data_IF_750370720054
#
_entry.id   IF_750370720054
#
_cell.length_a   1.000
_cell.length_b   1.000
_cell.length_c   1.000
_cell.angle_alpha   90.00
_cell.angle_beta   90.00
_cell.angle_gamma   90.00
#
_symmetry.space_group_name_H-M   'P 1'
#
loop_
_entity.id
_entity.type
_entity.pdbx_description
1 polymer ?
#
# COMPACT_ATOMS: atom_id res chain seq x y z
N UNK A 1 -12.47 2.30 0.92
CA UNK A 1 -11.51 2.71 1.39
C UNK A 1 -12.33 1.93 2.88
N UNK A 2 -10.81 1.12 3.34
CA UNK A 2 -11.52 0.16 4.91
C UNK A 2 -9.66 0.41 5.30
N UNK A 3 -10.03 0.20 6.66
CA UNK A 3 -8.78 -0.30 7.44
C UNK A 3 -8.56 -2.17 7.11
N UNK A 4 -7.26 -2.64 7.48
CA UNK A 4 -7.00 -4.13 7.44
C UNK A 4 -6.92 -4.91 5.91
N UNK A 5 -6.79 -5.74 5.81
CA UNK A 5 -6.73 -6.53 4.87
C UNK A 5 -8.03 -6.79 3.58
N UNK A 6 -8.08 -6.52 2.81
CA UNK A 6 -8.71 -6.87 1.43
C UNK A 6 -9.61 -8.08 1.28
N UNK A 7 -10.48 -8.67 1.37
CA UNK A 7 -11.25 -9.45 1.24
C UNK A 7 -10.99 -10.23 -0.17
N UNK A 8 -10.43 -11.42 -0.37
CA UNK A 8 -10.47 -11.84 -1.94
C UNK A 8 -8.32 -11.92 -2.03
N UNK A 9 -8.16 -11.27 -1.78
CA UNK A 9 -6.69 -10.27 -1.46
C UNK A 9 -5.48 -11.42 -0.57
N UNK A 10 -4.69 -12.20 -0.94
CA UNK A 10 -4.09 -13.41 -0.01
C UNK A 10 -2.50 -12.55 0.42
N UNK A 11 -2.15 -12.46 1.15
CA UNK A 11 -0.66 -12.31 1.30
C UNK A 11 0.33 -12.46 0.40
N UNK A 12 1.01 -11.59 0.14
CA UNK A 12 2.12 -12.74 -0.95
C UNK A 12 1.42 -12.13 -2.54
N UNK A 13 0.41 -12.04 -2.81
CA UNK A 13 -0.26 -11.76 -4.19
C UNK A 13 0.46 -10.31 -4.61
N UNK A 14 1.06 -11.08 -6.01
CA UNK A 14 1.98 -10.06 -6.82
C UNK A 14 0.93 -9.24 -7.62
N UNK A 15 1.22 -7.70 -8.15
CA UNK A 15 0.93 -7.65 -8.87
C UNK A 15 1.46 -6.67 -9.77
N UNK A 16 1.45 -7.05 -11.01
CA UNK A 16 2.26 -6.91 -12.11
C UNK A 16 2.22 -4.83 -12.28
N UNK A 17 1.40 -4.00 -12.03
CA UNK A 17 1.84 -2.48 -11.87
C UNK A 17 0.74 -2.27 -10.54
N UNK A 18 1.73 -0.90 -10.16
CA UNK A 18 0.66 0.13 -9.27
C UNK A 18 -0.94 0.41 -9.64
N UNK A 19 -1.36 0.55 -11.18
CA UNK A 19 -2.57 0.18 -11.60
C UNK A 19 -3.50 -0.90 -11.12
N UNK A 20 -2.81 -2.24 -11.16
CA UNK A 20 -3.25 -3.21 -10.53
C UNK A 20 -3.60 -3.45 -9.29
N UNK A 21 -2.99 -2.61 -8.51
CA UNK A 21 -2.75 -2.75 -7.17
C UNK A 21 -3.87 -1.70 -6.44
N UNK A 22 -3.82 -0.62 -7.64
CA UNK A 22 -4.55 0.23 -6.99
C UNK A 22 -6.16 -0.40 -7.33
N UNK A 23 -6.42 -1.00 -8.35
CA UNK A 23 -7.30 -1.63 -8.91
C UNK A 23 -8.16 -2.76 -8.03
N UNK A 24 -7.43 -3.50 -6.96
CA UNK A 24 -7.70 -4.71 -6.23
C UNK A 24 -8.35 -3.87 -5.04
N UNK A 25 -7.87 -2.67 -4.53
CA UNK A 25 -8.20 -1.95 -3.43
C UNK A 25 -7.06 -1.92 -2.36
N UNK A 26 -5.76 -2.63 -2.77
CA UNK A 26 -4.85 -3.18 -2.05
C UNK A 26 -4.15 -1.70 -1.43
N UNK A 27 -3.88 -0.63 -2.30
CA UNK A 27 -3.08 0.28 -2.49
C UNK A 27 -3.79 1.65 -3.52
N UNK A 28 -4.64 2.04 -3.14
CA UNK A 28 -5.39 3.40 -3.75
C UNK A 28 -4.69 4.16 -5.02
N UNK A 29 -3.69 4.62 -4.40
CA UNK A 29 -2.77 5.67 -5.18
C UNK A 29 -2.16 5.20 -5.97
N UNK A 30 -2.23 5.17 -7.59
CA UNK A 30 -1.06 4.28 -8.37
C UNK A 30 0.04 5.31 -8.02
N UNK A 31 0.40 6.57 -7.62
CA UNK A 31 1.42 7.19 -7.51
C UNK A 31 2.19 7.77 -5.85
N UNK A 32 1.58 7.95 -5.00
CA UNK A 32 1.62 8.31 -3.81
C UNK A 32 2.12 7.10 -2.99
N UNK A 33 3.42 7.00 -2.17
CA UNK A 33 4.06 6.28 -1.12
C UNK A 33 2.84 5.56 0.12
N UNK A 34 1.87 6.86 0.49
CA UNK A 34 0.54 6.84 1.38
C UNK A 34 -0.63 7.00 0.93
N UNK A 35 -1.59 6.23 0.87
CA UNK A 35 -2.64 6.22 0.97
C UNK A 35 -3.58 6.62 2.29
N UNK A 36 -3.99 7.79 3.02
CA UNK A 36 -4.99 8.52 3.92
C UNK A 36 -5.72 9.50 3.75
N UNK A 37 -6.43 9.74 4.98
CA UNK A 37 -6.43 10.73 5.09
C UNK A 37 -6.39 11.64 6.47
N UNK A 38 -5.89 12.74 6.48
CA UNK A 38 -5.22 13.79 7.41
C UNK A 38 -6.21 13.21 8.90
N UNK A 39 -7.39 13.17 8.67
CA UNK A 39 -8.86 13.02 9.42
C UNK A 39 -8.92 11.76 10.05
N UNK A 40 -8.81 10.64 9.06
CA UNK A 40 -9.25 9.21 9.42
C UNK A 40 -7.67 8.53 9.88
N UNK A 41 -6.87 8.86 9.42
CA UNK A 41 -5.54 8.03 9.88
C UNK A 41 -4.73 7.59 7.87
N UNK A 42 -4.04 6.33 8.19
CA UNK A 42 -3.34 6.24 6.91
C UNK A 42 -4.25 4.26 6.94
N UNK A 43 -4.69 3.86 5.35
CA UNK A 43 -4.67 2.88 5.19
C UNK A 43 -3.95 1.60 4.74
N UNK A 44 -2.88 2.74 3.92
CA UNK A 44 -1.86 1.16 3.57
C UNK A 44 -0.85 2.36 3.16
N UNK A 45 0.50 2.12 3.10
CA UNK A 45 1.64 2.08 2.77
C UNK A 45 2.40 1.57 1.65
N UNK A 46 3.48 1.89 0.79
CA UNK A 46 3.92 1.54 -0.37
C UNK A 46 6.20 1.72 0.27
N UNK A 47 6.52 0.59 0.56
CA UNK A 47 7.69 0.51 0.96
C UNK A 47 8.53 0.37 -0.85
N UNK A 48 9.37 1.64 -1.28
CA UNK A 48 9.92 1.39 -2.28
C UNK A 48 11.34 2.52 -2.65
N UNK A 49 11.93 2.19 -1.12
CA UNK A 49 13.03 3.11 -1.07
C UNK A 49 13.38 4.22 -1.31
N UNK A 50 12.22 4.75 -1.24
CA UNK A 50 12.44 6.35 -1.47
C UNK A 50 12.72 7.59 -0.51
N UNK A 51 13.35 7.28 0.46
CA UNK A 51 13.92 7.25 1.54
C UNK A 51 15.48 6.79 1.87
N UNK A 52 16.16 7.28 1.89
CA UNK A 52 17.70 6.63 1.93
C UNK A 52 17.87 5.99 3.20
N UNK A 53 17.28 6.67 4.12
CA UNK A 53 17.34 6.45 5.88
C UNK A 53 16.59 5.37 6.52
N UNK A 54 16.11 4.63 5.15
CA UNK A 54 14.66 3.74 5.11
C UNK A 54 15.82 2.41 5.86
N UNK A 55 15.25 1.52 7.18
CA UNK A 55 16.03 0.46 6.97
C UNK A 55 14.62 -0.84 6.96
N UNK A 56 14.80 -1.53 6.48
CA UNK A 56 13.39 -2.56 6.41
C UNK A 56 14.28 -3.87 6.93
N UNK A 57 13.60 -5.03 7.88
CA UNK A 57 14.04 -5.67 8.58
C UNK A 57 12.92 -7.05 8.62
N UNK A 58 11.35 -6.65 8.10
CA UNK A 58 10.64 -7.29 6.95
C UNK A 58 9.79 -8.19 8.29
N UNK A 59 10.00 -8.49 9.76
CA UNK A 59 9.61 -8.74 10.85
C UNK A 59 8.61 -8.37 11.14
#
# INVERSE_FOLDING_TARGET
KTFSHIPGVAVGTIFRSRSYCSESAVHRSPMAGISGSKSEGEYSIILSAGYKDDENRGD
#
